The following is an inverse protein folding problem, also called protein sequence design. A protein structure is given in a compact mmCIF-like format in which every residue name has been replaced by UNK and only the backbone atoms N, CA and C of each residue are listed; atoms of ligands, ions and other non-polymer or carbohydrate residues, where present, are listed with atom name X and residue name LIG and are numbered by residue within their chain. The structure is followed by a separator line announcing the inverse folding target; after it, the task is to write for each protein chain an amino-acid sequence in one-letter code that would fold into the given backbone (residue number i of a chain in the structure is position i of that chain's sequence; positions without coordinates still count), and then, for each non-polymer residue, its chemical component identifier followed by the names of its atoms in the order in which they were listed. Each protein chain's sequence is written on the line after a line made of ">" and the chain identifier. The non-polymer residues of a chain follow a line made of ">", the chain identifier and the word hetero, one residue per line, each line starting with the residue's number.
data_IF_820542368233
#
_entry.id   IF_820542368233
#
_cell.length_a   1.000
_cell.length_b   1.000
_cell.length_c   1.000
_cell.angle_alpha   90.00
_cell.angle_beta   90.00
_cell.angle_gamma   90.00
#
_symmetry.space_group_name_H-M   'P 1'
#
loop_
_entity.id
_entity.type
_entity.pdbx_description
1 polymer ?
#
# COMPACT_ATOMS: atom_id res chain seq x y z
N UNK A 1 -1.90 4.81 21.79
CA UNK A 1 -1.76 5.90 21.42
C UNK A 1 -3.03 6.94 21.71
N UNK A 2 -2.79 8.41 21.24
CA UNK A 2 -4.67 9.13 21.10
C UNK A 2 -5.30 8.67 20.21
N UNK A 3 -6.48 8.86 19.87
CA UNK A 3 -7.64 8.08 19.64
C UNK A 3 -7.82 9.12 18.20
N UNK A 4 -6.75 10.54 17.84
CA UNK A 4 -6.72 10.93 16.68
C UNK A 4 -5.63 10.18 15.94
N UNK A 5 -4.82 9.50 16.43
CA UNK A 5 -3.77 8.84 15.74
C UNK A 5 -3.91 7.38 15.51
N UNK A 6 -5.11 6.85 16.45
CA UNK A 6 -5.50 5.62 15.89
C UNK A 6 -6.36 5.91 14.74
N UNK A 7 -7.19 6.78 14.41
CA UNK A 7 -8.21 7.27 13.47
C UNK A 7 -7.10 7.58 12.48
N UNK A 8 -6.20 8.00 12.29
CA UNK A 8 -5.75 8.66 11.35
C UNK A 8 -4.88 7.29 10.53
N UNK A 9 -4.19 6.41 11.27
CA UNK A 9 -3.67 5.06 11.02
C UNK A 9 -4.73 4.40 10.30
N UNK A 10 -6.08 4.02 11.16
CA UNK A 10 -6.89 3.45 10.51
C UNK A 10 -7.46 4.12 8.81
N UNK A 11 -7.40 5.20 8.94
CA UNK A 11 -7.81 5.39 7.31
C UNK A 11 -6.60 5.70 6.29
N UNK A 12 -5.30 5.73 6.60
CA UNK A 12 -4.17 5.44 5.89
C UNK A 12 -4.14 4.04 5.64
N UNK A 13 -4.08 2.71 6.56
CA UNK A 13 -4.36 1.74 5.67
C UNK A 13 -5.32 1.19 5.04
N UNK A 14 -6.25 1.94 5.73
CA UNK A 14 -7.45 1.65 4.77
C UNK A 14 -7.87 2.22 3.55
N UNK A 15 -7.08 2.94 2.96
CA UNK A 15 -6.75 3.88 2.00
C UNK A 15 -5.73 3.21 0.81
N UNK A 16 -4.47 2.54 1.43
CA UNK A 16 -3.74 1.71 1.22
C UNK A 16 -4.44 0.52 0.37
N UNK A 17 -5.52 -0.13 1.47
CA UNK A 17 -5.91 -1.43 1.17
C UNK A 17 -6.75 -1.52 0.12
N UNK A 18 -7.88 -0.29 -0.03
CA UNK A 18 -8.23 -0.09 -0.82
C UNK A 18 -7.61 -0.17 -2.27
N UNK A 19 -6.63 0.34 -2.61
CA UNK A 19 -5.75 0.69 -3.66
C UNK A 19 -5.44 -0.55 -4.28
N UNK A 20 -4.72 -1.64 -2.78
CA UNK A 20 -4.07 -3.28 -3.02
C UNK A 20 -5.06 -3.80 -3.65
N UNK A 21 -6.36 -4.12 -3.10
CA UNK A 21 -7.57 -4.60 -3.40
C UNK A 21 -7.72 -4.25 -4.81
N UNK A 22 -7.98 -3.02 -5.52
CA UNK A 22 -8.61 -2.58 -6.64
C UNK A 22 -7.29 -2.97 -7.72
N UNK A 23 -6.13 -2.67 -7.43
CA UNK A 23 -5.05 -3.12 -7.98
C UNK A 23 -5.59 -5.20 -8.37
N UNK A 24 -5.35 -5.92 -7.63
CA UNK A 24 -5.77 -7.03 -7.42
C UNK A 24 -6.61 -7.60 -8.39
N UNK A 25 -8.14 -6.74 -8.43
CA UNK A 25 -9.41 -6.59 -9.12
C UNK A 25 -9.07 -6.30 -10.67
N UNK A 26 -7.85 -5.68 -11.29
CA UNK A 26 -7.88 -4.94 -12.23
C UNK A 26 -7.04 -5.92 -12.97
N UNK A 27 -6.80 -7.30 -12.25
CA UNK A 27 -5.57 -8.15 -12.99
C UNK A 27 -5.72 -8.61 -14.73
N UNK A 28 -7.27 -8.40 -15.16
CA UNK A 28 -7.86 -8.79 -16.56
C UNK A 28 -7.16 -7.69 -17.30
N UNK A 29 -6.96 -6.26 -16.95
CA UNK A 29 -6.68 -5.35 -17.37
C UNK A 29 -5.44 -5.50 -17.82
N UNK A 30 -4.94 -4.46 -18.75
CA UNK A 30 -3.22 -4.53 -19.07
C UNK A 30 -2.75 -4.05 -17.74
N UNK A 31 -1.38 -4.82 -17.21
CA UNK A 31 -0.86 -4.13 -15.58
C UNK A 31 -0.41 -2.60 -15.88
N UNK A 32 -0.12 -2.63 -17.30
CA UNK A 32 0.38 -1.24 -16.99
C UNK A 32 -0.41 0.25 -16.66
N UNK A 33 -2.24 -0.46 -16.92
CA UNK A 33 -3.09 0.27 -17.05
C UNK A 33 -3.79 0.44 -15.77
N UNK A 34 -4.00 -0.70 -15.44
CA UNK A 34 -5.18 -1.08 -14.48
C UNK A 34 -4.06 -1.23 -13.23
N UNK A 35 -3.34 -1.99 -12.93
CA UNK A 35 -2.63 -2.06 -11.32
C UNK A 35 -1.64 -1.58 -11.15
N UNK A 36 -0.82 -1.19 -12.19
CA UNK A 36 0.62 -0.30 -11.87
C UNK A 36 -0.01 0.94 -11.62
N UNK A 37 -1.05 1.33 -11.65
CA UNK A 37 -1.69 2.73 -11.58
C UNK A 37 -2.10 2.82 -10.15
N UNK A 38 -2.33 2.02 -10.17
CA UNK A 38 -2.80 1.80 -8.24
C UNK A 38 -1.90 1.56 -7.29
N UNK A 39 -0.69 0.60 -7.91
CA UNK A 39 0.36 0.82 -7.06
C UNK A 39 1.26 2.04 -6.98
N UNK A 40 1.49 2.69 -7.98
CA UNK A 40 2.18 4.02 -8.03
C UNK A 40 1.36 5.37 -7.85
N UNK A 41 -0.51 5.19 -7.58
CA UNK A 41 -0.78 5.79 -6.63
C UNK A 41 -0.75 5.72 -4.89
N UNK A 42 -0.49 4.10 -4.22
CA UNK A 42 -0.50 4.17 -2.93
C UNK A 42 1.05 4.39 -2.88
N UNK A 43 2.16 4.28 -3.63
CA UNK A 43 3.53 4.84 -3.48
C UNK A 43 3.39 7.06 -3.38
N UNK A 44 2.44 7.19 -4.42
CA UNK A 44 2.03 8.55 -4.15
C UNK A 44 1.49 9.44 -2.43
N UNK A 45 0.76 8.69 -2.47
CA UNK A 45 -0.25 8.88 -1.39
C UNK A 45 1.22 8.40 0.25
N UNK A 46 1.64 7.55 -0.18
CA UNK A 46 2.64 7.22 0.94
C UNK A 46 3.75 8.25 0.93
N UNK A 47 4.25 9.00 0.22
CA UNK A 47 5.25 9.81 0.13
C UNK A 47 4.46 11.46 0.64
N UNK A 48 2.95 11.75 -0.18
CA UNK A 48 2.32 12.66 0.69
C UNK A 48 2.16 12.77 2.08
N UNK A 49 1.78 11.58 2.36
CA UNK A 49 1.51 11.39 3.89
C UNK A 49 3.09 11.41 4.91
N UNK A 50 4.23 10.75 4.53
CA UNK A 50 5.34 11.30 4.95
C UNK A 50 5.69 12.33 5.08
N UNK A 51 5.62 13.43 3.89
CA UNK A 51 5.83 14.06 3.75
C UNK A 51 5.18 15.74 4.68
N UNK A 52 4.00 15.12 4.71
CA UNK A 52 3.10 15.94 6.25
C UNK A 52 3.91 15.84 7.21
N UNK A 53 4.26 15.22 7.53
CA UNK A 53 5.17 14.71 9.27
C UNK A 53 3.60 14.54 10.24
N UNK A 54 2.68 14.07 9.85
CA UNK A 54 1.57 14.23 10.22
C UNK A 54 1.18 12.95 11.37
N UNK A 55 2.50 11.65 11.38
CA UNK A 55 2.89 10.63 11.91
C UNK A 55 3.08 10.50 13.07
N UNK A 56 2.61 10.65 13.91
CA UNK A 56 3.07 10.47 15.43
C UNK A 56 3.49 8.98 15.75
N UNK A 57 3.37 8.19 15.18
CA UNK A 57 2.98 6.49 15.31
C UNK A 57 4.36 6.18 15.06
N UNK A 58 5.43 5.78 15.51
CA UNK A 58 6.48 5.85 15.00
C UNK A 58 6.74 3.77 14.30
N UNK A 59 5.76 3.00 14.64
CA UNK A 59 5.18 2.03 14.18
C UNK A 59 4.89 2.08 13.00
N UNK A 60 4.18 2.73 12.55
CA UNK A 60 3.14 3.19 11.24
C UNK A 60 4.16 3.99 10.49
N UNK A 61 4.96 4.79 10.77
CA UNK A 61 5.86 5.70 10.32
C UNK A 61 6.93 4.66 9.82
N UNK A 62 7.33 4.00 10.69
CA UNK A 62 8.54 2.67 9.88
C UNK A 62 7.79 2.04 8.99
N UNK A 63 6.79 1.22 9.18
CA UNK A 63 6.00 0.37 8.36
C UNK A 63 5.21 1.03 6.33
N UNK A 64 5.31 2.60 6.61
CA UNK A 64 5.07 3.20 5.43
C UNK A 64 6.28 3.09 4.98
N UNK A 65 7.61 3.09 5.71
CA UNK A 65 9.01 3.68 4.91
C UNK A 65 9.72 2.23 4.27
N UNK A 66 9.23 1.21 4.91
CA UNK A 66 9.41 -0.14 4.49
C UNK A 66 8.45 -0.26 3.18
N UNK A 67 6.97 0.02 3.04
CA UNK A 67 6.22 -0.35 2.02
C UNK A 67 6.70 1.02 1.09
N UNK A 68 7.18 1.91 1.35
CA UNK A 68 7.44 3.11 -0.08
C UNK A 68 8.64 2.56 -0.88
N UNK A 69 9.12 1.88 -0.17
CA UNK A 69 10.84 0.79 -0.73
C UNK A 69 10.91 -0.33 -1.13
N UNK A 70 9.49 -0.98 -0.99
CA UNK A 70 8.81 -2.61 -1.54
C UNK A 70 8.25 -1.85 -2.72
N UNK A 71 7.01 -0.74 -2.84
CA UNK A 71 6.60 -0.53 -3.88
C UNK A 71 7.40 -0.02 -4.96
N UNK A 72 8.65 0.83 -4.92
CA UNK A 72 9.77 1.04 -5.79
C UNK A 72 10.14 -0.11 -6.46
N UNK A 73 10.50 -1.33 -5.91
CA UNK A 73 11.26 -2.70 -6.63
C UNK A 73 10.24 -2.79 -7.23
N UNK A 74 8.42 -3.11 -6.75
CA UNK A 74 7.48 -3.52 -7.37
C UNK A 74 6.67 -2.75 -8.72
N UNK A 75 7.35 -1.65 -9.15
CA UNK A 75 7.29 -1.01 -10.12
C UNK A 75 7.76 -1.70 -11.48
N UNK A 76 8.92 -1.49 -10.89
CA UNK A 76 10.34 -2.31 -12.03
C UNK A 76 10.00 -3.28 -12.23
N UNK A 77 9.61 -4.22 -11.30
CA UNK A 77 9.25 -5.64 -11.46
C UNK A 77 8.35 -6.00 -13.62
N UNK A 78 7.25 -4.77 -13.46
CA UNK A 78 7.08 -5.08 -14.77
C UNK A 78 7.78 -4.93 -16.32
N UNK A 79 8.55 -4.46 -15.88
CA UNK A 79 9.66 -4.70 -16.75
C UNK A 79 10.50 -5.51 -17.26
N UNK A 80 10.34 -6.63 -16.22
CA UNK A 80 10.63 -7.67 -16.37
C UNK A 80 9.90 -9.29 -16.43
N UNK A 81 8.79 -8.84 -15.64
CA UNK A 81 7.81 -10.06 -15.90
C UNK A 81 6.17 -9.49 -14.90
N UNK A 82 5.14 -9.61 -16.29
CA UNK A 82 3.79 -9.63 -15.36
C UNK A 82 3.60 -10.58 -14.27
N UNK A 83 3.99 -11.92 -14.50
CA UNK A 83 3.51 -12.75 -13.64
C UNK A 83 3.97 -12.11 -12.46
N UNK A 84 5.38 -12.23 -12.30
CA UNK A 84 6.36 -11.77 -10.70
C UNK A 84 5.33 -10.35 -10.17
N UNK A 85 5.01 -9.43 -11.09
CA UNK A 85 4.60 -7.96 -10.61
C UNK A 85 3.00 -8.63 -10.25
N UNK A 86 2.37 -9.18 -10.68
CA UNK A 86 0.94 -9.71 -10.48
C UNK A 86 1.22 -10.63 -8.67
N UNK A 87 2.16 -11.53 -8.85
CA UNK A 87 2.76 -12.40 -7.42
C UNK A 87 2.68 -10.55 -6.55
N UNK A 88 3.21 -9.92 -7.04
CA UNK A 88 4.31 -8.92 -6.25
C UNK A 88 2.87 -8.22 -5.61
N UNK A 89 1.92 -7.83 -6.71
CA UNK A 89 0.49 -6.66 -6.38
C UNK A 89 -0.79 -7.83 -5.26
N UNK A 90 -0.38 -9.21 -5.47
CA UNK A 90 -1.28 -10.05 -4.35
C UNK A 90 -0.45 -9.97 -3.17
N UNK A 91 0.91 -10.28 -3.13
CA UNK A 91 1.56 -10.07 -1.81
C UNK A 91 1.14 -9.27 -0.86
N UNK A 92 1.15 -8.19 -1.45
CA UNK A 92 0.92 -6.19 -0.68
C UNK A 92 -0.38 -6.46 -0.45
N UNK A 93 -1.49 -7.08 -1.49
CA UNK A 93 -3.12 -6.59 -0.51
C UNK A 93 -3.06 -7.45 0.62
N UNK A 94 -1.93 -8.90 0.68
CA UNK A 94 -2.65 -9.83 1.25
C UNK A 94 -1.67 -9.25 3.31
N UNK A 95 -0.88 -8.57 2.75
CA UNK A 95 -0.06 -7.50 4.08
C UNK A 95 -0.80 -6.60 3.98
N UNK A 96 -1.33 -5.94 3.37
CA UNK A 96 -2.28 -4.72 4.34
C UNK A 96 -3.87 -5.37 4.75
N UNK A 97 -4.01 -6.51 4.01
CA UNK A 97 -5.08 -6.81 4.67
C UNK A 97 -4.77 -7.36 6.39
N UNK A 98 -3.49 -8.26 6.40
CA UNK A 98 -3.24 -8.20 7.98
C UNK A 98 -3.01 -7.45 8.88
N UNK A 99 -2.33 -6.03 8.54
CA UNK A 99 -2.62 -4.94 8.78
C UNK A 99 -3.90 -4.23 9.51
N UNK A 100 -4.77 -4.07 8.45
CA UNK A 100 -5.80 -3.55 8.75
C UNK A 100 -6.52 -4.35 9.71
N UNK A 101 -6.20 -5.75 9.76
CA UNK A 101 -7.24 -6.66 10.62
C UNK A 101 -6.11 -6.33 11.88
N UNK A 102 -5.24 -6.32 12.47
CA UNK A 102 -4.03 -5.78 13.10
C UNK A 102 -4.90 -4.89 14.04
N UNK A 103 -5.22 -3.98 13.06
CA UNK A 103 -5.66 -2.65 13.27
C UNK A 103 -6.71 -2.11 13.92
N UNK A 104 -7.75 -3.01 13.69
CA UNK A 104 -9.20 -3.26 14.02
C UNK A 104 -9.15 -3.72 14.88
N UNK A 105 -8.23 -4.89 15.79
CA UNK A 105 -8.60 -6.18 16.41
C UNK A 105 -9.75 -7.04 16.39
N UNK A 106 -9.47 -7.43 15.17
CA UNK A 106 -10.43 -9.14 14.65
C UNK A 106 -9.66 -9.89 13.94
#
# INVERSE_FOLDING_TARGET
>A
MSSESVELRERILEYLAFLSSSASGLFVEPKEYGPLRCIDAMKRFIDLVLSLGIIKDEELLKDLQEMEKELDKGVVLLMYSAEEFAKFVSDINKELARKVKQSLNI
#
